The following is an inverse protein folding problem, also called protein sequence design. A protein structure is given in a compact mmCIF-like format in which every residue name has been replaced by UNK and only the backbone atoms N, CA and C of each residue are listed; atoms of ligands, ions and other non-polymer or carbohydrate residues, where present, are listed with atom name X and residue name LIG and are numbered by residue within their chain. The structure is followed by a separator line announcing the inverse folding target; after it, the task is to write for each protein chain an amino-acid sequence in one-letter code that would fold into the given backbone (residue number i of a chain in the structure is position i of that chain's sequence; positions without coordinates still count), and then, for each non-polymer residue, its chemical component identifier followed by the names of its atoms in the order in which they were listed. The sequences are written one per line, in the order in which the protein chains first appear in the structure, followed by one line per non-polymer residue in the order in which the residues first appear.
data_IF_550944147822
#
_entry.id   IF_550944147822
#
_cell.length_a   1.000
_cell.length_b   1.000
_cell.length_c   1.000
_cell.angle_alpha   90.00
_cell.angle_beta   90.00
_cell.angle_gamma   90.00
#
_symmetry.space_group_name_H-M   'P 1'
#
loop_
_entity.id
_entity.type
_entity.pdbx_description
1 polymer ?
#
# COMPACT_ATOMS: atom_id res chain seq x y z
N UNK A 1 0.18 -0.89 33.74
CA UNK A 1 0.27 -1.31 32.25
C UNK A 1 0.02 -2.17 31.82
N UNK A 2 -1.12 -2.74 31.40
CA UNK A 2 -2.00 -3.54 30.96
C UNK A 2 -1.83 -4.44 29.10
N UNK A 3 -0.80 -3.43 28.09
CA UNK A 3 -0.29 -3.54 27.00
C UNK A 3 -1.23 -3.78 26.01
N UNK A 4 -2.14 -3.60 26.25
CA UNK A 4 -3.42 -3.39 25.60
C UNK A 4 -3.29 -1.86 24.84
N UNK A 5 -2.67 -1.54 23.98
CA UNK A 5 -3.04 -0.13 22.67
C UNK A 5 -3.57 -1.11 21.62
N UNK A 6 -4.78 -1.08 21.21
CA UNK A 6 -5.42 -1.31 19.82
C UNK A 6 -5.01 -0.66 19.15
N UNK A 7 -4.58 0.43 19.32
CA UNK A 7 -4.34 1.90 18.42
C UNK A 7 -3.00 1.55 18.14
N UNK A 8 -2.43 1.00 18.18
CA UNK A 8 -0.81 0.42 17.63
C UNK A 8 -0.43 0.09 16.63
N UNK A 9 -1.31 -0.90 16.23
CA UNK A 9 -1.39 -2.29 15.59
C UNK A 9 -1.38 -2.24 13.78
N UNK A 10 -1.95 -1.22 13.50
CA UNK A 10 -2.29 -0.32 12.18
C UNK A 10 -0.92 0.39 11.75
N UNK A 11 -0.71 1.25 12.37
CA UNK A 11 0.83 2.16 12.19
C UNK A 11 1.76 1.07 11.87
N UNK A 12 1.91 -0.26 12.75
CA UNK A 12 3.20 -0.42 12.49
C UNK A 12 3.82 -1.09 11.02
N UNK A 13 2.57 -1.17 10.17
CA UNK A 13 2.27 -1.62 8.83
C UNK A 13 3.18 -0.78 8.11
N UNK A 14 3.63 0.35 8.62
CA UNK A 14 4.18 1.76 7.64
C UNK A 14 5.79 1.50 7.67
N UNK A 15 6.15 0.50 8.83
CA UNK A 15 7.28 -0.44 8.93
C UNK A 15 7.76 -0.84 8.07
N UNK A 16 7.04 -1.79 7.23
CA UNK A 16 7.06 -3.12 6.31
C UNK A 16 6.75 -2.25 5.35
N UNK A 17 5.89 -1.15 4.69
CA UNK A 17 5.61 -0.46 3.76
C UNK A 17 6.98 0.28 3.38
N UNK A 18 7.61 0.90 4.38
CA UNK A 18 8.68 1.84 4.04
C UNK A 18 10.08 1.21 3.40
N UNK A 19 9.97 -0.04 4.08
CA UNK A 19 10.78 -1.48 3.22
C UNK A 19 10.62 -1.96 1.73
N UNK A 20 9.93 -1.57 1.58
CA UNK A 20 8.95 -2.22 -0.02
C UNK A 20 9.53 -0.70 -0.65
N UNK A 21 9.42 0.53 -0.30
CA UNK A 21 10.02 1.84 -1.11
C UNK A 21 11.72 2.21 -0.88
N UNK A 22 11.85 2.55 -2.30
CA UNK A 22 12.96 2.76 -2.77
C UNK A 22 14.35 3.26 -1.89
N UNK A 23 13.04 3.81 -0.41
CA UNK A 23 14.07 4.78 1.04
C UNK A 23 13.69 3.52 1.73
N UNK A 24 14.04 2.10 1.63
CA UNK A 24 14.24 0.81 2.95
C UNK A 24 15.34 1.61 4.30
N UNK A 25 16.14 2.05 3.44
CA UNK A 25 16.96 2.48 4.77
C UNK A 25 16.39 3.37 5.55
N UNK A 26 15.59 4.09 5.81
CA UNK A 26 14.30 4.44 6.52
C UNK A 26 13.57 4.03 7.51
N UNK A 27 13.41 2.29 7.45
CA UNK A 27 13.21 1.86 8.23
C UNK A 27 13.27 1.94 9.27
N UNK A 28 13.92 2.43 10.20
CA UNK A 28 14.71 2.89 11.29
C UNK A 28 14.32 4.07 12.11
N UNK A 29 13.22 5.14 10.96
CA UNK A 29 12.87 6.14 11.67
C UNK A 29 11.79 6.24 13.05
N UNK A 30 11.00 5.46 13.06
CA UNK A 30 10.31 5.21 14.42
C UNK A 30 11.15 5.23 15.74
N UNK A 31 12.56 4.40 15.59
CA UNK A 31 13.11 3.96 16.38
C UNK A 31 14.42 5.40 16.78
N UNK A 32 14.81 6.46 15.81
CA UNK A 32 15.21 7.40 16.11
C UNK A 32 14.78 8.27 16.21
N UNK A 33 13.21 8.57 16.15
CA UNK A 33 12.16 9.65 16.78
C UNK A 33 12.19 9.12 18.02
N UNK A 34 11.67 7.94 18.65
CA UNK A 34 11.82 7.34 19.85
C UNK A 34 12.89 7.95 20.58
N UNK A 35 13.89 7.64 20.12
CA UNK A 35 15.58 7.65 21.21
C UNK A 35 15.30 9.11 21.20
N UNK A 36 14.82 10.45 20.37
CA UNK A 36 14.98 11.37 20.72
C UNK A 36 14.09 12.12 22.00
N UNK A 37 12.88 11.38 21.61
CA UNK A 37 11.87 11.80 22.82
C UNK A 37 11.97 10.64 23.97
N UNK A 38 12.35 9.77 24.10
CA UNK A 38 12.83 8.96 25.16
C UNK A 38 13.77 9.56 26.07
N UNK A 39 14.43 10.82 25.71
CA UNK A 39 15.30 11.11 26.47
C UNK A 39 15.29 11.60 28.30
N UNK A 40 15.55 10.62 29.09
CA UNK A 40 15.13 10.44 30.21
C UNK A 40 13.50 10.74 30.90
N UNK A 41 12.60 9.77 30.30
CA UNK A 41 11.50 9.32 30.49
C UNK A 41 11.32 7.91 29.80
N UNK A 42 10.09 7.46 30.15
CA UNK A 42 9.63 6.63 29.99
C UNK A 42 9.04 5.38 28.76
N UNK A 43 9.83 4.57 27.86
CA UNK A 43 9.88 4.27 26.88
C UNK A 43 8.83 4.08 25.94
N UNK A 44 7.46 3.42 26.21
CA UNK A 44 6.39 2.63 25.66
C UNK A 44 5.30 3.89 24.79
N UNK A 45 5.23 5.17 25.55
CA UNK A 45 4.57 6.41 24.90
C UNK A 45 5.10 7.19 23.88
N UNK A 46 6.41 7.12 23.89
CA UNK A 46 7.35 7.48 22.66
C UNK A 46 7.32 6.55 21.56
N UNK A 47 7.35 4.73 21.64
CA UNK A 47 7.47 4.37 20.69
C UNK A 47 6.00 4.14 19.46
N UNK A 48 5.09 4.34 20.75
CA UNK A 48 3.63 4.58 19.81
C UNK A 48 3.85 5.93 18.32
N UNK A 49 4.17 7.09 19.57
CA UNK A 49 3.83 8.25 18.94
C UNK A 49 5.16 8.26 17.81
N UNK A 50 6.41 7.74 17.65
CA UNK A 50 7.03 7.40 16.57
C UNK A 50 6.61 6.53 15.31
N UNK A 51 5.63 5.33 15.67
CA UNK A 51 5.55 4.63 14.47
C UNK A 51 4.49 5.78 13.51
N UNK A 52 3.32 6.70 14.33
CA UNK A 52 2.45 7.84 14.14
C UNK A 52 3.19 8.53 12.84
N UNK A 53 4.43 9.12 13.10
CA UNK A 53 5.74 9.85 12.66
C UNK A 53 6.02 8.95 11.00
N UNK A 54 6.27 7.90 11.55
CA UNK A 54 6.28 6.68 10.52
C UNK A 54 5.80 6.87 9.66
N UNK A 55 4.19 6.32 9.59
CA UNK A 55 2.89 6.78 8.60
C UNK A 55 2.87 7.81 7.81
N UNK A 56 3.03 9.04 8.52
CA UNK A 56 3.79 10.25 7.45
C UNK A 56 4.11 10.43 6.57
N UNK A 57 5.94 9.56 6.96
CA UNK A 57 7.32 9.25 6.40
C UNK A 57 6.92 8.56 5.22
N UNK A 58 6.24 7.24 5.60
CA UNK A 58 5.61 6.41 4.40
C UNK A 58 5.17 6.95 3.77
N UNK A 59 3.70 7.91 3.91
CA UNK A 59 3.19 8.44 2.54
C UNK A 59 4.01 9.70 2.00
N UNK A 60 4.91 9.95 2.30
CA UNK A 60 6.13 10.96 1.39
C UNK A 60 6.71 9.77 0.80
N UNK A 61 7.43 8.97 1.01
CA UNK A 61 8.36 7.64 0.53
C UNK A 61 7.25 7.22 -0.73
N UNK A 62 5.90 7.29 -0.39
CA UNK A 62 5.19 6.26 -1.86
C UNK A 62 5.15 7.44 -2.36
N UNK A 63 4.41 8.58 -2.46
CA UNK A 63 4.51 9.84 -3.47
C UNK A 63 5.51 9.93 -4.17
N UNK A 64 7.16 9.62 -3.43
CA UNK A 64 8.74 9.98 -4.07
C UNK A 64 8.97 8.64 -5.06
N UNK A 65 8.16 7.65 -4.40
CA UNK A 65 8.42 6.55 -5.68
C UNK A 65 7.64 6.38 -6.66
N UNK A 66 6.30 6.72 -6.54
CA UNK A 66 5.85 6.52 -7.59
C UNK A 66 5.62 7.78 -8.83
N UNK A 67 6.18 9.34 -8.06
CA UNK A 67 6.53 10.03 -9.29
C UNK A 67 8.08 10.08 -9.62
N UNK A 68 8.84 9.72 -8.67
CA UNK A 68 9.85 10.32 -9.13
C UNK A 68 10.97 9.22 -9.56
N UNK A 69 10.88 8.39 -10.63
CA UNK A 69 11.61 7.05 -10.56
C UNK A 69 13.70 7.29 -10.37
N UNK A 70 14.04 8.11 -10.82
CA UNK A 70 15.62 7.93 -10.88
C UNK A 70 15.99 9.26 -9.71
N UNK A 71 15.21 10.18 -9.03
CA UNK A 71 15.72 11.08 -8.19
C UNK A 71 15.52 10.87 -6.67
N UNK A 72 16.94 9.82 -6.20
CA UNK A 72 16.82 9.44 -4.39
C UNK A 72 17.79 10.77 -3.79
N UNK A 73 18.62 11.30 -4.40
CA UNK A 73 19.62 12.17 -3.73
C UNK A 73 18.56 13.52 -2.87
N UNK A 74 17.93 14.00 -4.07
CA UNK A 74 16.88 15.47 -3.33
C UNK A 74 16.27 14.79 -2.63
N UNK A 75 15.58 13.55 -2.48
CA UNK A 75 14.42 13.22 -1.61
C UNK A 75 15.30 12.83 -0.29
N UNK A 76 16.52 12.25 -0.33
CA UNK A 76 17.39 12.21 0.93
C UNK A 76 18.05 12.68 1.22
N UNK A 77 18.35 14.50 1.18
CA UNK A 77 18.87 15.60 1.72
C UNK A 77 17.40 15.97 2.10
N UNK A 78 16.53 15.95 1.65
CA UNK A 78 15.22 16.54 2.44
C UNK A 78 14.87 16.25 3.51
N UNK A 79 14.90 14.79 3.38
CA UNK A 79 14.79 13.83 5.08
C UNK A 79 15.65 14.15 5.92
N UNK A 80 17.47 14.18 5.56
CA UNK A 80 18.36 14.23 6.79
C UNK A 80 19.08 15.96 7.16
N UNK A 81 18.48 16.93 5.98
CA UNK A 81 18.51 18.07 6.28
C UNK A 81 17.05 19.03 6.77
N UNK A 82 16.13 18.30 6.80
CA UNK A 82 14.72 18.66 7.26
C UNK A 82 14.12 17.82 8.30
N UNK A 83 13.79 16.87 8.23
CA UNK A 83 13.25 15.91 9.37
C UNK A 83 13.73 15.63 10.39
N UNK A 84 14.77 15.41 9.84
CA UNK A 84 16.27 15.03 11.72
C UNK A 84 15.85 16.12 12.29
N UNK A 85 16.08 17.20 11.82
CA UNK A 85 15.84 18.57 12.53
C UNK A 85 14.81 18.40 13.25
N UNK A 86 13.32 18.63 12.61
CA UNK A 86 12.60 18.40 13.39
C UNK A 86 12.32 16.80 14.33
N UNK A 87 12.94 15.93 14.01
CA UNK A 87 12.59 14.69 15.00
C UNK A 87 13.46 14.95 16.48
N UNK A 88 14.47 15.94 15.91
CA UNK A 88 15.20 16.01 17.47
C UNK A 88 14.73 17.44 18.37
N UNK A 89 13.92 18.20 17.76
CA UNK A 89 13.70 19.47 18.33
C UNK A 89 12.50 19.52 18.90
N UNK A 90 11.11 18.76 18.19
CA UNK A 90 9.82 18.99 17.80
C UNK A 90 8.82 18.46 18.29
N UNK A 91 7.85 18.58 18.37
CA UNK A 91 6.66 17.64 19.44
C UNK A 91 6.42 16.93 18.47
N UNK A 92 5.67 15.76 18.64
CA UNK A 92 4.91 14.65 17.54
C UNK A 92 3.75 15.78 16.53
N UNK A 93 3.46 16.20 16.92
CA UNK A 93 2.21 16.87 16.23
C UNK A 93 3.08 18.10 15.22
N UNK A 94 3.54 18.69 15.92
CA UNK A 94 4.46 19.35 14.90
C UNK A 94 5.58 18.37 14.39
N UNK A 95 6.20 17.42 14.42
CA UNK A 95 6.64 16.66 13.09
C UNK A 95 5.90 16.56 11.79
N UNK A 96 4.72 15.96 12.51
CA UNK A 96 3.36 15.23 11.80
C UNK A 96 3.08 16.69 10.97
N UNK A 97 2.93 17.81 11.13
CA UNK A 97 2.53 19.32 10.42
C UNK A 97 3.45 19.48 9.59
N UNK A 98 4.42 19.34 9.91
CA UNK A 98 5.90 19.39 8.89
C UNK A 98 5.86 18.66 7.81
N UNK A 99 5.47 17.30 7.89
CA UNK A 99 5.52 15.99 7.30
C UNK A 99 4.47 16.35 6.03
N UNK A 100 3.42 16.58 6.87
CA UNK A 100 2.10 16.85 5.89
C UNK A 100 1.74 18.60 4.77
N UNK A 101 2.68 19.49 5.23
CA UNK A 101 3.33 20.44 4.75
C UNK A 101 4.15 20.03 3.54
N UNK A 102 5.04 19.56 3.63
CA UNK A 102 6.01 18.74 2.63
C UNK A 102 5.53 17.86 1.61
N UNK A 103 4.68 16.73 1.94
CA UNK A 103 4.26 15.80 1.15
C UNK A 103 4.14 15.79 0.06
N UNK A 104 3.78 17.04 -0.77
CA UNK A 104 3.33 16.86 -2.43
C UNK A 104 4.25 18.02 -2.66
N UNK A 105 5.16 18.14 -2.23
CA UNK A 105 6.30 20.02 -2.62
C UNK A 105 7.32 18.83 -3.80
N UNK A 106 7.50 19.80 -4.39
CA UNK A 106 7.57 19.61 -5.73
C UNK A 106 9.49 19.28 -5.31
N UNK A 107 10.21 18.41 -6.06
CA UNK A 107 11.52 17.78 -5.49
C UNK A 107 12.08 18.14 -7.18
N UNK A 108 11.80 18.17 -7.85
CA UNK A 108 12.43 17.96 -9.72
C UNK A 108 12.69 19.35 -9.81
N UNK A 109 11.75 20.22 -9.82
CA UNK A 109 11.80 21.68 -10.67
C UNK A 109 10.55 22.21 -10.12
N UNK A 110 10.47 23.64 -9.70
CA UNK A 110 9.11 24.61 -8.97
C UNK A 110 7.87 24.06 -9.88
N UNK A 111 7.77 23.99 -11.09
CA UNK A 111 6.57 23.53 -12.31
C UNK A 111 6.20 21.94 -11.79
N UNK A 112 6.53 21.29 -11.21
CA UNK A 112 6.08 20.21 -10.83
C UNK A 112 5.11 19.83 -10.22
N UNK A 113 4.13 19.12 -10.82
CA UNK A 113 2.80 18.84 -9.97
C UNK A 113 2.88 17.68 -9.14
N UNK A 114 3.55 17.43 -8.25
CA UNK A 114 3.56 15.65 -7.45
C UNK A 114 2.17 15.02 -7.31
N UNK A 115 1.42 15.66 -6.79
CA UNK A 115 -0.44 15.27 -6.53
C UNK A 115 -0.73 14.58 -8.08
N UNK A 116 -0.86 15.69 -9.06
CA UNK A 116 -2.07 15.03 -10.09
C UNK A 116 -0.48 14.10 -11.07
N UNK A 117 0.95 13.89 -10.80
CA UNK A 117 1.92 13.29 -11.70
C UNK A 117 1.68 11.60 -10.76
N UNK A 118 1.09 11.69 -9.64
CA UNK A 118 0.81 10.63 -8.56
C UNK A 118 -0.35 10.04 -9.12
N UNK A 119 -1.61 10.64 -8.96
CA UNK A 119 -2.54 9.88 -9.28
C UNK A 119 -3.14 9.48 -10.75
N UNK A 120 -2.47 10.72 -11.43
CA UNK A 120 -2.29 9.87 -13.23
C UNK A 120 -1.41 8.78 -13.36
N UNK A 121 -0.29 8.84 -12.71
CA UNK A 121 0.45 7.59 -12.57
C UNK A 121 -0.07 6.18 -12.42
N UNK A 122 -0.51 6.18 -11.12
CA UNK A 122 -1.27 5.31 -10.49
C UNK A 122 -2.55 4.52 -11.32
N UNK A 123 -3.40 5.49 -11.68
CA UNK A 123 -4.64 5.50 -12.81
C UNK A 123 -4.30 4.53 -14.30
N UNK A 124 -2.86 5.22 -14.28
CA UNK A 124 -2.52 4.51 -15.95
C UNK A 124 -1.35 4.18 -16.03
N UNK A 125 -0.32 3.17 -16.58
CA UNK A 125 0.54 2.74 -16.49
C UNK A 125 1.69 2.26 -15.16
N UNK A 126 0.90 2.10 -14.57
CA UNK A 126 1.36 1.66 -13.23
C UNK A 126 2.12 0.55 -13.31
N UNK A 127 2.30 -0.11 -14.02
CA UNK A 127 2.90 -1.37 -14.49
C UNK A 127 4.26 -1.44 -15.20
N UNK A 128 4.41 -0.11 -15.68
CA UNK A 128 5.64 -0.31 -16.09
C UNK A 128 6.78 -0.02 -15.22
N UNK A 129 6.72 -0.19 -14.09
CA UNK A 129 7.78 -0.10 -13.17
C UNK A 129 7.18 -1.44 -11.88
N UNK A 130 8.08 -2.14 -12.02
CA UNK A 130 8.22 -3.17 -11.02
C UNK A 130 7.91 -3.13 -9.50
N UNK A 131 8.54 -1.74 -9.18
CA UNK A 131 8.86 -1.29 -7.57
C UNK A 131 7.54 -0.85 -7.38
N UNK A 132 7.33 0.23 -7.88
CA UNK A 132 5.65 0.46 -8.10
C UNK A 132 4.45 0.16 -7.93
N UNK A 133 4.52 -0.54 -8.80
CA UNK A 133 3.08 -1.43 -9.25
C UNK A 133 2.88 -2.43 -7.56
N UNK A 134 4.27 -2.68 -7.32
CA UNK A 134 4.27 -3.77 -6.14
C UNK A 134 3.64 -3.01 -4.67
N UNK A 135 4.45 -1.89 -4.94
CA UNK A 135 4.19 -1.05 -3.41
C UNK A 135 2.63 -0.55 -3.44
N UNK A 136 2.45 0.06 -5.22
CA UNK A 136 0.98 0.77 -4.79
C UNK A 136 -0.16 -0.36 -4.72
N UNK A 137 0.08 -1.78 -5.34
CA UNK A 137 -1.16 -2.65 -5.09
C UNK A 137 -1.05 -3.24 -3.75
N UNK A 138 0.37 -3.51 -3.01
CA UNK A 138 0.44 -4.09 -2.19
C UNK A 138 -0.23 -3.27 -1.03
N UNK A 139 -0.36 -1.86 -0.98
CA UNK A 139 -0.99 -0.80 -0.26
C UNK A 139 -2.09 -0.79 -0.25
N UNK A 140 -2.89 -0.74 -1.78
CA UNK A 140 -4.25 -1.37 -2.05
C UNK A 140 -4.92 -2.15 -1.53
N UNK A 141 -4.07 -3.12 -1.48
CA UNK A 141 -4.94 -4.50 -1.06
C UNK A 141 -4.83 -4.75 1.15
N UNK A 142 -3.42 -3.99 1.59
CA UNK A 142 -3.42 -3.73 2.65
C UNK A 142 -4.57 -3.07 3.28
N UNK A 143 -4.93 -1.81 2.71
CA UNK A 143 -5.77 -0.75 2.99
C UNK A 143 -7.22 -1.75 3.32
N UNK A 144 -7.29 -2.51 2.40
CA UNK A 144 -8.60 -3.93 2.61
C UNK A 144 -8.59 -4.79 3.32
N UNK A 145 -7.34 -5.38 3.76
CA UNK A 145 -7.29 -5.97 4.75
C UNK A 145 -7.88 -5.11 6.53
N UNK A 146 -6.99 -4.30 6.36
CA UNK A 146 -7.61 -2.96 7.62
C UNK A 146 -8.82 -2.87 7.82
N UNK A 147 -9.37 -2.52 6.62
CA UNK A 147 -10.81 -2.10 6.61
C UNK A 147 -11.54 -2.93 7.26
N UNK A 148 -11.04 -4.60 6.96
CA UNK A 148 -12.05 -6.00 6.94
C UNK A 148 -11.34 -6.46 8.61
N UNK A 149 -10.62 -6.04 9.43
CA UNK A 149 -9.92 -6.38 10.70
C UNK A 149 -11.15 -6.88 11.47
N UNK A 150 -11.33 -7.74 12.26
CA UNK A 150 -12.48 -9.02 12.83
C UNK A 150 -13.08 -9.31 12.05
N UNK A 151 -13.19 -9.12 10.69
CA UNK A 151 -13.73 -10.00 9.56
C UNK A 151 -13.33 -11.72 9.50
N UNK A 152 -14.48 -12.65 9.10
CA UNK A 152 -14.00 -13.76 9.22
C UNK A 152 -14.07 -14.56 7.70
N UNK A 153 -13.96 -15.60 7.24
CA UNK A 153 -14.24 -15.99 6.19
C UNK A 153 -13.53 -17.79 6.16
N UNK A 154 -14.37 -18.52 5.13
CA UNK A 154 -13.58 -19.85 5.21
C UNK A 154 -13.15 -20.26 4.08
N UNK A 155 -11.37 -20.18 3.99
CA UNK A 155 -10.83 -20.59 2.87
C UNK A 155 -9.99 -21.79 2.67
N UNK A 156 -9.89 -22.63 1.99
CA UNK A 156 -9.69 -24.11 1.52
C UNK A 156 -10.04 -24.87 2.45
N UNK A 157 -11.18 -24.66 3.21
CA UNK A 157 -11.88 -25.32 4.50
C UNK A 157 -11.14 -24.77 6.20
N UNK A 158 -10.59 -24.08 6.10
CA UNK A 158 -10.51 -23.27 7.03
C UNK A 158 -10.77 -21.49 7.59
N UNK A 159 -11.38 -21.76 8.80
CA UNK A 159 -11.47 -20.60 9.08
C UNK A 159 -10.24 -19.24 9.39
N UNK A 160 -10.29 -18.46 8.36
CA UNK A 160 -9.64 -17.17 8.23
C UNK A 160 -10.29 -16.02 8.91
N UNK A 161 -9.36 -15.71 10.54
CA UNK A 161 -10.43 -14.51 10.83
C UNK A 161 -8.76 -13.47 10.59
N UNK A 162 -9.43 -12.00 10.19
CA UNK A 162 -8.64 -11.18 9.64
C UNK A 162 -7.78 -10.46 10.72
N UNK A 163 -6.53 -10.44 11.06
CA UNK A 163 -5.81 -9.70 12.45
C UNK A 163 -4.90 -9.45 12.15
N UNK A 164 -4.19 -8.57 12.49
CA UNK A 164 -3.09 -7.81 12.07
C UNK A 164 -1.94 -8.54 12.08
N UNK A 165 -1.46 -9.93 13.44
CA UNK A 165 -0.42 -11.10 13.04
C UNK A 165 -0.93 -11.28 11.73
N UNK A 166 -2.15 -12.00 10.99
CA UNK A 166 -2.27 -12.64 9.85
C UNK A 166 -1.98 -11.87 8.30
N UNK A 167 -1.96 -10.12 8.26
CA UNK A 167 -1.63 -9.38 7.56
C UNK A 167 -1.08 -9.40 7.66
N UNK A 168 0.20 -9.49 8.53
CA UNK A 168 1.59 -9.33 8.91
C UNK A 168 2.28 -10.77 8.31
N UNK A 169 2.06 -11.78 8.78
CA UNK A 169 2.07 -13.19 8.46
C UNK A 169 2.02 -13.11 6.45
N UNK A 170 0.80 -12.67 5.69
CA UNK A 170 0.90 -12.76 4.67
C UNK A 170 1.46 -11.58 4.09
N UNK A 171 1.33 -10.05 3.94
CA UNK A 171 2.49 -9.16 3.47
C UNK A 171 3.75 -9.07 3.36
N UNK A 172 4.07 -9.76 4.46
CA UNK A 172 5.44 -9.12 5.28
C UNK A 172 6.23 -10.21 5.63
N UNK A 173 5.74 -11.23 6.38
CA UNK A 173 6.69 -12.61 6.91
C UNK A 173 6.96 -13.77 6.11
N UNK A 174 7.99 -13.31 4.40
CA UNK A 174 8.14 -14.09 4.19
C UNK A 174 8.92 -15.64 4.47
N UNK A 175 9.22 -15.87 5.81
CA UNK A 175 10.70 -17.01 6.01
C UNK A 175 9.26 -17.85 6.53
N UNK A 176 7.97 -18.09 6.68
CA UNK A 176 6.97 -18.60 7.37
C UNK A 176 6.67 -19.92 5.70
N UNK A 177 6.64 -19.11 4.42
CA UNK A 177 6.22 -19.65 3.59
C UNK A 177 7.43 -20.08 2.58
N UNK A 178 8.35 -20.73 3.01
CA UNK A 178 9.05 -21.57 2.08
C UNK A 178 10.38 -21.25 1.59
N UNK A 179 11.23 -20.94 2.31
CA UNK A 179 12.33 -20.83 1.79
C UNK A 179 12.76 -19.68 0.62
N UNK A 180 11.77 -19.60 -0.24
CA UNK A 180 12.08 -18.55 -1.88
C UNK A 180 10.95 -17.70 -2.47
N UNK A 181 10.11 -18.10 -2.06
CA UNK A 181 8.27 -17.74 -2.71
C UNK A 181 7.94 -16.44 -2.20
N UNK A 182 7.65 -15.67 -3.26
CA UNK A 182 6.77 -14.52 -2.61
C UNK A 182 4.98 -15.20 -2.64
N UNK A 183 4.28 -14.94 -1.41
CA UNK A 183 2.83 -15.52 -0.87
C UNK A 183 2.25 -14.89 -2.11
N UNK A 184 2.54 -13.44 -2.62
CA UNK A 184 1.27 -13.13 -3.86
C UNK A 184 2.14 -12.30 -5.06
N UNK A 185 1.38 -12.89 -6.05
CA UNK A 185 1.94 -11.35 -7.37
C UNK A 185 1.08 -10.65 -7.56
N UNK A 186 1.55 -9.74 -8.21
CA UNK A 186 0.71 -8.90 -8.78
C UNK A 186 0.16 -8.96 -10.00
N UNK A 187 -1.53 -9.48 -9.83
CA UNK A 187 -2.28 -10.05 -11.00
C UNK A 187 -2.97 -8.69 -11.77
N UNK A 188 -3.00 -8.89 -13.12
CA UNK A 188 -4.34 -8.50 -14.11
C UNK A 188 -5.03 -9.12 -14.24
N UNK A 189 -6.35 -8.55 -14.02
CA UNK A 189 -7.99 -8.92 -13.93
C UNK A 189 -8.17 -9.46 -15.00
N UNK A 190 -8.18 -8.32 -16.27
CA UNK A 190 -8.33 -8.66 -18.03
C UNK A 190 -6.78 -8.82 -18.04
N UNK A 191 -6.47 -10.01 -18.63
CA UNK A 191 -4.84 -10.73 -18.84
C UNK A 191 -4.20 -10.07 -19.87
N UNK A 192 -2.95 -9.56 -19.86
CA UNK A 192 -2.09 -9.13 -20.87
C UNK A 192 -2.51 -9.25 -22.43
N UNK A 193 -2.39 -10.37 -22.85
CA UNK A 193 -1.92 -11.10 -23.97
C UNK A 193 -4.15 -10.66 -24.06
N UNK A 194 -4.81 -10.01 -23.54
CA UNK A 194 -6.63 -9.96 -24.24
C UNK A 194 -6.66 -8.77 -24.22
N UNK A 195 -5.41 -7.65 -24.08
CA UNK A 195 -5.47 -5.91 -24.09
C UNK A 195 -3.94 -5.16 -25.16
N UNK A 196 -3.26 -6.29 -24.99
CA UNK A 196 -1.63 -6.11 -25.64
C UNK A 196 -2.25 -5.24 -26.96
N UNK A 197 -2.86 -4.94 -27.80
CA UNK A 197 -3.23 -4.92 -29.35
C UNK A 197 -4.35 -3.26 -29.36
N UNK A 198 -4.56 -3.27 -27.98
CA UNK A 198 -5.43 -2.25 -27.73
C UNK A 198 -4.90 -0.90 -27.01
N UNK A 199 -4.24 -0.90 -28.60
CA UNK A 199 -3.42 0.72 -28.22
C UNK A 199 -4.03 2.07 -27.52
N UNK A 200 -5.25 2.41 -27.74
CA UNK A 200 -5.70 3.72 -27.15
C UNK A 200 -6.05 3.34 -25.56
N UNK A 201 -5.92 2.07 -25.07
CA UNK A 201 -6.35 2.31 -23.60
C UNK A 201 -5.57 0.56 -23.09
N UNK A 202 -4.16 0.71 -23.37
CA UNK A 202 -3.44 0.06 -23.02
C UNK A 202 -3.25 0.41 -21.76
N UNK A 203 -2.17 1.70 -21.54
CA UNK A 203 -2.08 2.40 -20.32
C UNK A 203 -2.98 2.54 -19.46
N UNK A 204 -4.46 2.93 -19.51
CA UNK A 204 -5.65 2.37 -18.56
C UNK A 204 -5.76 0.78 -18.10
N UNK A 205 -5.14 -0.15 -18.60
CA UNK A 205 -4.98 -1.54 -18.76
C UNK A 205 -4.09 -1.94 -18.08
N UNK A 206 -3.23 -1.42 -18.04
CA UNK A 206 -1.81 -1.44 -17.19
C UNK A 206 -1.56 -0.14 -15.33
N UNK A 207 -3.14 0.34 -15.62
CA UNK A 207 -3.66 1.25 -14.14
C UNK A 207 -3.71 0.26 -13.20
N UNK A 208 -4.28 0.68 -11.88
CA UNK A 208 -4.33 0.25 -10.70
C UNK A 208 -5.77 -0.47 -10.98
N UNK A 209 -6.85 -0.30 -11.98
CA UNK A 209 -8.40 -0.42 -12.25
C UNK A 209 -8.43 -1.97 -13.01
N UNK A 210 -6.94 -2.60 -13.57
CA UNK A 210 -6.72 -3.73 -13.53
C UNK A 210 -6.09 -4.47 -13.08
N UNK A 211 -5.24 -4.21 -11.72
CA UNK A 211 -4.64 -4.74 -10.62
C UNK A 211 -4.77 -5.39 -9.55
N UNK A 212 -4.51 -6.10 -9.13
CA UNK A 212 -5.26 -6.62 -8.00
C UNK A 212 -3.58 -7.40 -7.21
N UNK A 213 -3.58 -8.06 -5.81
CA UNK A 213 -2.84 -8.60 -4.86
C UNK A 213 -3.58 -9.74 -5.01
N UNK A 214 -2.87 -10.95 -5.70
CA UNK A 214 -3.69 -12.21 -5.42
C UNK A 214 -2.35 -13.59 -5.13
N UNK A 215 -3.00 -14.23 -4.64
CA UNK A 215 -2.25 -15.35 -4.04
C UNK A 215 -1.37 -16.05 -5.24
N UNK A 216 0.00 -16.43 -5.47
CA UNK A 216 1.03 -16.81 -6.48
C UNK A 216 0.96 -18.06 -6.89
N UNK A 217 0.15 -18.74 -6.00
CA UNK A 217 -0.30 -20.15 -6.80
C UNK A 217 -1.68 -20.29 -7.49
N UNK A 218 -2.30 -19.51 -6.55
CA UNK A 218 -3.85 -19.22 -8.05
C UNK A 218 -3.24 -18.16 -9.02
N UNK A 219 -2.58 -17.09 -8.69
CA UNK A 219 -2.19 -16.86 -10.41
C UNK A 219 -1.32 -17.67 -11.40
N UNK A 220 -0.67 -18.53 -10.81
CA UNK A 220 0.25 -19.32 -11.61
C UNK A 220 -0.55 -20.28 -12.29
N UNK A 221 -1.54 -20.78 -11.53
CA UNK A 221 -2.83 -21.93 -12.27
C UNK A 221 -3.89 -21.02 -13.32
N UNK A 222 -4.17 -19.67 -12.77
CA UNK A 222 -5.13 -18.54 -13.70
C UNK A 222 -4.64 -18.24 -15.33
N UNK A 223 -3.16 -17.41 -14.70
CA UNK A 223 -2.28 -17.08 -16.02
C UNK A 223 -3.17 -16.24 -17.07
N UNK A 224 -3.51 -16.82 -18.41
CA UNK A 224 -3.99 -15.47 -19.15
C UNK A 224 -5.52 -16.26 -19.68
N UNK A 225 -6.29 -16.82 -18.47
CA UNK A 225 -8.01 -17.19 -18.83
C UNK A 225 -8.49 -16.04 -18.52
N UNK A 226 -9.70 -15.91 -19.17
CA UNK A 226 -10.69 -15.40 -19.14
C UNK A 226 -11.13 -14.55 -17.80
N UNK A 227 -11.64 -13.67 -17.47
CA UNK A 227 -12.13 -12.63 -16.47
C UNK A 227 -13.24 -13.97 -15.76
N UNK A 228 -14.04 -13.76 -16.53
CA UNK A 228 -14.87 -14.79 -15.88
C UNK A 228 -14.70 -16.83 -15.26
N UNK A 229 -13.15 -17.16 -15.64
CA UNK A 229 -12.71 -18.69 -15.29
C UNK A 229 -11.67 -17.47 -13.84
N UNK A 230 -10.68 -16.50 -14.10
CA UNK A 230 -10.34 -16.12 -12.84
C UNK A 230 -11.29 -15.78 -11.49
N UNK A 231 -12.69 -15.29 -11.71
CA UNK A 231 -13.34 -14.95 -10.77
C UNK A 231 -13.86 -16.31 -9.98
N UNK A 232 -13.79 -17.12 -11.04
CA UNK A 232 -13.79 -18.69 -10.48
C UNK A 232 -13.05 -19.27 -9.05
N UNK A 233 -11.50 -18.79 -9.01
CA UNK A 233 -10.82 -19.16 -8.55
C UNK A 233 -10.10 -18.03 -7.34
N UNK A 234 -10.86 -16.93 -7.81
CA UNK A 234 -10.26 -15.39 -6.99
C UNK A 234 -11.43 -15.93 -5.58
N UNK A 235 -12.57 -16.33 -5.51
CA UNK A 235 -12.97 -17.57 -4.65
C UNK A 235 -12.26 -17.83 -3.27
N UNK A 236 -11.49 -18.66 -3.72
CA UNK A 236 -10.29 -19.51 -3.00
C UNK A 236 -8.84 -18.45 -2.60
N UNK A 237 -9.04 -16.98 -2.50
CA UNK A 237 -8.03 -16.43 -2.30
C UNK A 237 -8.35 -16.10 -0.96
N UNK A 238 -6.76 -16.13 -0.07
CA UNK A 238 -6.64 -15.62 1.28
C UNK A 238 -6.46 -14.16 1.83
N UNK A 239 -6.75 -13.15 0.53
CA UNK A 239 -6.68 -11.72 0.76
C UNK A 239 -8.72 -11.56 0.95
N UNK A 240 -8.59 -10.24 1.84
CA UNK A 240 -9.66 -9.62 1.75
C UNK A 240 -9.82 -8.67 0.56
N UNK A 241 -8.90 -8.67 0.26
CA UNK A 241 -9.11 -7.72 -1.26
C UNK A 241 -9.71 -7.99 -2.39
N UNK A 242 -9.36 -9.60 -2.54
CA UNK A 242 -9.85 -9.94 -3.53
C UNK A 242 -11.09 -10.76 -3.24
N UNK A 243 -11.25 -11.61 -1.80
CA UNK A 243 -12.40 -12.51 -1.74
C UNK A 243 -13.48 -11.60 -0.98
N UNK A 244 -13.30 -10.51 -0.18
CA UNK A 244 -14.76 -9.14 -0.14
C UNK A 244 -14.51 -8.74 -0.87
N UNK A 245 -13.59 -7.67 -1.04
CA UNK A 245 -13.91 -6.50 -1.62
C UNK A 245 -14.04 -6.45 -2.90
N UNK A 246 -13.78 -7.93 -3.70
CA UNK A 246 -13.63 -7.34 -5.14
C UNK A 246 -14.44 -8.32 -5.70
N UNK A 247 -14.85 -9.46 -5.02
CA UNK A 247 -16.15 -10.34 -4.92
C UNK A 247 -17.56 -9.90 -4.76
N UNK A 248 -17.50 -8.79 -3.70
CA UNK A 248 -18.90 -8.17 -3.52
C UNK A 248 -19.23 -7.36 -4.29
N UNK A 249 -18.02 -6.87 -5.17
CA UNK A 249 -18.71 -5.85 -6.19
C UNK A 249 -18.12 -6.74 -7.86
N UNK A 250 -17.66 -7.19 -7.87
CA UNK A 250 -17.51 -8.04 -9.16
C UNK A 250 -17.26 -9.39 -9.66
N UNK A 251 -17.57 -10.22 -8.65
CA UNK A 251 -18.41 -11.62 -8.79
C UNK A 251 -19.31 -12.47 -10.24
N UNK A 252 -20.27 -10.87 -10.63
CA UNK A 252 -20.94 -11.20 -11.28
C UNK A 252 -20.65 -10.62 -12.77
N UNK A 253 -19.30 -10.10 -13.11
CA UNK A 253 -18.93 -9.17 -13.76
C UNK A 253 -18.18 -11.06 -14.61
N UNK A 254 -18.66 -10.55 -16.28
CA UNK A 254 -18.28 -12.06 -17.01
C UNK A 254 -17.16 -11.16 -17.82
N UNK A 255 -16.84 -9.51 -18.36
CA UNK A 255 -15.90 -8.83 -19.09
C UNK A 255 -15.27 -7.77 -18.28
N UNK A 256 -14.22 -7.27 -18.40
CA UNK A 256 -13.69 -6.68 -17.77
C UNK A 256 -13.11 -5.69 -19.10
N UNK A 257 -13.92 -4.39 -19.09
CA UNK A 257 -14.08 -3.53 -20.41
C UNK A 257 -13.02 -2.48 -19.63
N UNK A 258 -12.88 -1.73 -20.56
CA UNK A 258 -12.67 -0.06 -19.81
C UNK A 258 -13.05 0.68 -18.77
N UNK A 259 -14.75 0.50 -18.78
CA UNK A 259 -15.59 1.08 -18.46
C UNK A 259 -15.34 0.54 -16.64
N UNK A 260 -15.02 -0.61 -16.60
CA UNK A 260 -14.80 -1.69 -15.61
C UNK A 260 -13.90 -0.92 -14.87
N UNK A 261 -12.56 -1.28 -15.61
CA UNK A 261 -10.95 -0.84 -15.21
C UNK A 261 -11.68 0.85 -15.10
N UNK A 262 -11.83 1.43 -15.65
CA UNK A 262 -11.91 3.19 -14.84
C UNK A 262 -12.52 3.10 -13.45
N UNK A 263 -14.35 2.72 -13.45
CA UNK A 263 -14.68 2.51 -12.33
C UNK A 263 -13.96 1.75 -11.40
N UNK A 264 -12.97 0.78 -11.12
CA UNK A 264 -12.50 0.47 -10.31
C UNK A 264 -11.41 1.37 -9.96
N UNK A 265 -10.34 1.81 -11.00
CA UNK A 265 -9.70 2.63 -10.95
C UNK A 265 -9.96 3.54 -9.74
N UNK A 266 -10.90 4.14 -10.00
CA UNK A 266 -11.52 5.58 -9.22
C UNK A 266 -11.32 5.31 -7.62
N UNK A 267 -12.36 3.95 -7.67
CA UNK A 267 -12.41 3.66 -6.31
C UNK A 267 -11.04 3.19 -5.67
N UNK A 268 -10.03 2.78 -6.20
CA UNK A 268 -8.96 2.81 -5.66
C UNK A 268 -7.73 3.61 -5.68
N UNK A 269 -8.12 4.50 -6.47
CA UNK A 269 -7.54 6.08 -6.46
C UNK A 269 -8.72 6.62 -4.86
N UNK A 270 -9.56 6.83 -4.80
CA UNK A 270 -10.61 7.70 -3.34
C UNK A 270 -10.08 6.74 -2.18
N UNK A 271 -9.92 5.22 -2.02
CA UNK A 271 -9.40 4.71 -1.60
C UNK A 271 -7.79 5.38 -0.52
N UNK A 272 -7.20 5.53 -1.81
CA UNK A 272 -5.78 5.81 -1.73
C UNK A 272 -5.93 7.33 -1.10
N UNK A 273 -6.79 8.47 -2.16
CA UNK A 273 -6.81 9.42 -1.20
C UNK A 273 -7.35 9.69 0.19
N UNK A 274 -8.25 9.03 0.89
CA UNK A 274 -8.71 8.86 2.15
C UNK A 274 -7.21 8.65 3.14
N UNK A 275 -6.60 7.21 2.35
CA UNK A 275 -5.37 6.85 3.34
C UNK A 275 -4.07 8.27 3.34
N UNK A 276 -4.26 8.92 2.39
CA UNK A 276 -3.53 10.23 2.39
C UNK A 276 -3.29 11.20 2.90
N UNK A 277 -4.99 11.30 3.62
CA UNK A 277 -5.37 12.91 4.60
C UNK A 277 -5.95 11.98 6.15
N UNK A 278 -6.03 10.90 5.91
CA UNK A 278 -6.94 10.71 7.35
C UNK A 278 -6.12 9.50 7.59
N UNK A 279 -5.55 9.27 8.69
CA UNK A 279 -4.81 8.32 9.72
C UNK A 279 -5.66 6.86 9.03
N UNK A 280 -4.46 5.70 9.37
CA UNK A 280 -4.95 4.39 8.55
C UNK A 280 -6.44 3.19 9.95
N UNK A 281 -6.19 4.13 10.97
CA UNK A 281 -7.80 4.12 11.87
C UNK A 281 -9.17 4.31 11.27
N UNK A 282 -9.13 5.13 10.36
CA UNK A 282 -10.29 6.02 10.02
C UNK A 282 -11.10 5.72 8.54
N UNK A 283 -9.95 4.38 7.62
CA UNK A 283 -10.80 4.25 6.59
C UNK A 283 -11.82 3.42 6.67
N UNK A 284 -12.50 3.91 5.73
CA UNK A 284 -14.51 3.18 6.00
C UNK A 284 -14.04 1.95 5.04
N UNK A 285 -14.37 1.05 5.25
CA UNK A 285 -14.91 -0.13 4.82
C UNK A 285 -15.94 0.22 3.00
N UNK A 286 -15.06 0.39 2.16
CA UNK A 286 -15.86 0.74 1.45
C UNK A 286 -17.03 0.03 -0.06
#
# INVERSE_FOLDING_TARGET
YNGEYPEIAKEIFSIYMVEKTRYKRYWTIPFVVAYFKAKGKGWSDYYIDSLRVNMYMFRFFLIYTVVNDRVINSVQNKVCEECFKWFKKDSTNKIIENIKDMLWSPVRSKDHEPKEDFYTTIKSGLFYNASRVRLVCTLSGLLDEVANLGESFICQGNEIVISEQEIYEKFFHYAIYEKNKNPYDIEHIKAKENFKDDKDYIDEFNGIGNLIVLDSHINKSIQDNTVSEKITEYKNSQYAAVRIEFMKEYESCRDWDIEAVRKRADKEIEKIKIFMNEPLRTIPVL
#
